data_IF_021762539898
#
_entry.id   IF_021762539898
#
_cell.length_a   1.000
_cell.length_b   1.000
_cell.length_c   1.000
_cell.angle_alpha   90.00
_cell.angle_beta   90.00
_cell.angle_gamma   90.00
#
_symmetry.space_group_name_H-M   'P 1'
#
loop_
_entity.id
_entity.type
_entity.pdbx_description
1 polymer ?
#
# COMPACT_ATOMS: atom_id res chain seq x y z
N UNK A 1 12.89 11.56 -2.79
CA UNK A 1 13.19 10.87 -1.34
C UNK A 1 13.35 9.57 -1.22
N UNK A 2 14.30 9.55 -0.77
CA UNK A 2 14.51 8.10 -0.45
C UNK A 2 14.13 7.80 1.00
N UNK A 3 12.60 6.49 1.26
CA UNK A 3 12.30 6.19 1.64
C UNK A 3 13.22 5.09 2.87
N UNK A 4 13.30 5.55 4.04
CA UNK A 4 14.21 4.48 4.76
C UNK A 4 12.93 3.29 5.39
N UNK A 5 13.74 1.76 4.80
CA UNK A 5 13.23 0.74 5.40
C UNK A 5 13.11 0.39 6.33
N UNK A 6 12.14 -0.06 7.17
CA UNK A 6 12.28 -0.63 8.74
C UNK A 6 13.15 -2.67 8.46
N UNK A 7 13.97 -2.55 8.93
CA UNK A 7 15.09 -3.33 9.20
C UNK A 7 15.00 -3.68 10.35
N UNK A 8 14.22 -3.59 11.35
CA UNK A 8 14.31 -3.82 12.63
C UNK A 8 13.65 -5.01 13.11
N UNK A 9 14.43 -5.87 13.96
CA UNK A 9 13.81 -7.45 13.92
C UNK A 9 14.88 -8.15 14.65
N UNK A 10 15.02 -9.50 14.46
CA UNK A 10 15.91 -10.88 14.87
C UNK A 10 15.76 -12.29 14.34
N UNK A 11 16.52 -12.79 13.82
CA UNK A 11 16.22 -14.25 13.51
C UNK A 11 15.93 -14.87 14.85
N UNK A 12 15.00 -15.66 15.15
CA UNK A 12 14.53 -16.71 16.05
C UNK A 12 15.19 -18.25 15.79
N UNK A 13 15.30 -18.24 14.86
CA UNK A 13 15.75 -19.41 14.03
C UNK A 13 16.05 -19.56 12.35
N UNK A 14 16.18 -21.08 11.78
CA UNK A 14 15.75 -21.12 10.66
C UNK A 14 14.55 -20.74 9.23
N UNK A 15 14.78 -19.61 9.22
CA UNK A 15 13.60 -18.82 8.53
C UNK A 15 12.34 -18.66 9.81
N UNK A 16 13.01 -18.20 10.42
CA UNK A 16 11.84 -17.48 11.28
C UNK A 16 12.68 -16.42 11.81
N UNK A 17 12.06 -15.16 11.31
CA UNK A 17 12.33 -13.64 11.50
C UNK A 17 11.33 -12.73 11.86
N UNK A 18 11.27 -11.91 13.28
CA UNK A 18 10.42 -11.44 14.03
C UNK A 18 11.10 -9.69 13.59
N UNK A 19 9.96 -9.29 13.45
CA UNK A 19 9.78 -8.02 12.81
C UNK A 19 9.54 -6.91 14.16
N UNK A 20 9.88 -5.39 14.20
CA UNK A 20 9.58 -4.70 15.56
C UNK A 20 8.10 -4.59 15.92
N UNK A 21 7.57 -5.34 15.32
CA UNK A 21 5.54 -5.54 15.68
C UNK A 21 5.62 -6.84 16.34
N UNK A 22 6.29 -7.86 15.89
CA UNK A 22 6.57 -9.02 16.65
C UNK A 22 5.54 -10.09 16.01
N UNK A 23 5.98 -10.01 14.39
CA UNK A 23 5.05 -10.25 13.29
C UNK A 23 6.64 -11.19 12.72
N UNK A 24 6.38 -12.74 13.02
CA UNK A 24 7.24 -13.59 12.52
C UNK A 24 6.93 -14.35 11.27
N UNK A 25 8.01 -14.21 10.18
CA UNK A 25 7.95 -14.58 8.65
C UNK A 25 9.18 -14.89 8.40
N UNK A 26 8.99 -15.80 7.00
CA UNK A 26 9.72 -16.66 6.67
C UNK A 26 11.32 -15.69 5.73
N UNK A 27 11.08 -14.11 5.83
CA UNK A 27 12.12 -13.09 5.32
C UNK A 27 12.35 -12.31 6.70
N UNK A 28 13.33 -11.63 6.43
CA UNK A 28 13.84 -10.76 7.61
C UNK A 28 12.98 -9.24 6.97
N UNK A 29 13.09 -8.58 8.14
CA UNK A 29 12.13 -7.03 7.86
C UNK A 29 13.56 -6.42 6.62
N UNK A 30 12.73 -5.81 6.09
CA UNK A 30 12.80 -4.97 4.78
C UNK A 30 13.28 -5.45 3.63
N UNK A 31 12.97 -6.75 3.69
CA UNK A 31 13.36 -7.39 2.67
C UNK A 31 12.27 -8.56 1.44
N UNK A 32 11.85 -8.18 0.44
CA UNK A 32 10.79 -8.50 -0.68
C UNK A 32 9.16 -7.60 -0.03
N UNK A 33 8.34 -8.71 0.18
CA UNK A 33 7.14 -8.05 0.88
C UNK A 33 7.34 -7.52 2.48
N UNK A 34 8.26 -7.46 3.10
CA UNK A 34 8.49 -7.18 4.46
C UNK A 34 9.22 -6.04 4.43
N UNK A 35 8.79 -4.72 2.93
CA UNK A 35 9.95 -3.98 2.69
C UNK A 35 8.80 -2.07 3.77
N UNK A 36 8.66 -2.64 5.14
CA UNK A 36 7.75 -1.26 5.46
C UNK A 36 8.86 -0.22 5.61
N UNK A 37 7.79 0.92 4.99
CA UNK A 37 9.14 2.32 5.32
C UNK A 37 8.38 2.68 7.03
N UNK A 38 9.73 3.30 7.07
CA UNK A 38 9.59 4.02 8.36
C UNK A 38 9.81 5.74 8.26
N UNK A 39 9.02 6.27 9.56
CA UNK A 39 8.92 7.84 8.68
C UNK A 39 7.57 7.95 8.38
N UNK A 40 7.10 9.55 8.05
CA UNK A 40 5.92 9.54 7.02
C UNK A 40 6.44 8.92 6.10
N UNK A 41 5.10 8.45 5.86
CA UNK A 41 4.44 7.64 4.27
C UNK A 41 3.20 7.78 4.14
N UNK A 42 3.23 9.22 3.43
CA UNK A 42 1.74 9.34 3.48
C UNK A 42 1.04 8.46 2.03
N UNK A 43 -0.30 7.99 2.58
CA UNK A 43 -0.87 6.97 1.51
C UNK A 43 -1.66 7.60 0.65
N UNK A 44 -2.19 9.21 0.77
CA UNK A 44 -3.25 9.95 0.10
C UNK A 44 -3.06 10.77 0.91
N UNK A 45 -4.18 11.41 0.56
CA UNK A 45 -4.34 13.11 0.76
C UNK A 45 -5.31 12.88 1.84
N UNK A 46 -5.31 14.05 3.17
CA UNK A 46 -5.63 14.33 4.52
C UNK A 46 -7.17 13.99 4.03
N UNK A 47 -8.08 14.36 5.50
CA UNK A 47 -9.40 13.99 5.18
C UNK A 47 -9.53 15.68 4.94
N UNK A 48 -10.53 15.71 4.22
CA UNK A 48 -10.82 16.72 3.46
C UNK A 48 -10.31 17.43 2.12
N UNK A 49 -9.20 17.12 2.12
CA UNK A 49 -8.44 17.12 0.78
C UNK A 49 -8.98 16.20 -0.09
N UNK A 50 -8.61 16.92 -1.35
CA UNK A 50 -9.21 16.75 -3.02
C UNK A 50 -8.36 15.53 -3.33
N UNK A 51 -8.74 14.12 -3.39
CA UNK A 51 -8.42 13.35 -4.18
C UNK A 51 -7.73 13.84 -5.90
N UNK A 52 -6.33 12.72 -5.56
CA UNK A 52 -5.95 13.33 -7.12
C UNK A 52 -6.34 12.74 -8.44
N UNK A 53 -6.87 13.30 -9.25
CA UNK A 53 -7.48 12.85 -10.80
C UNK A 53 -7.06 11.07 -10.99
N UNK A 54 -7.93 10.67 -10.80
CA UNK A 54 -7.81 9.01 -11.17
C UNK A 54 -8.60 8.42 -12.13
N UNK A 55 -7.87 8.31 -13.30
CA UNK A 55 -8.21 7.65 -14.82
C UNK A 55 -7.72 6.66 -14.85
N UNK A 56 -8.96 5.78 -15.10
CA UNK A 56 -8.19 4.00 -15.54
C UNK A 56 -8.93 3.66 -16.52
N UNK A 57 -8.96 2.25 -16.95
CA UNK A 57 -9.79 1.59 -18.04
C UNK A 57 -10.25 0.51 -17.32
N UNK A 58 -11.72 0.32 -17.01
CA UNK A 58 -12.45 -1.05 -16.54
C UNK A 58 -12.09 -2.24 -17.19
N UNK A 59 -12.73 -3.10 -16.73
CA UNK A 59 -12.62 -4.82 -17.45
C UNK A 59 -12.86 -4.56 -18.83
N UNK A 60 -14.20 -4.34 -19.19
CA UNK A 60 -14.33 -3.90 -20.35
C UNK A 60 -13.87 -2.86 -21.75
N UNK A 61 -12.70 -1.98 -21.11
CA UNK A 61 -11.77 -1.34 -21.48
C UNK A 61 -12.77 0.00 -21.64
N UNK A 62 -13.52 0.31 -20.94
CA UNK A 62 -14.24 1.82 -20.64
C UNK A 62 -13.51 2.62 -19.69
N UNK A 63 -13.39 4.08 -20.45
CA UNK A 63 -12.43 5.02 -19.31
C UNK A 63 -13.21 5.16 -18.38
N UNK A 64 -12.98 5.52 -16.96
CA UNK A 64 -13.46 5.54 -15.71
C UNK A 64 -12.66 7.01 -15.35
N UNK A 65 -13.23 8.10 -15.13
CA UNK A 65 -12.69 9.10 -14.78
C UNK A 65 -13.67 9.33 -13.22
N UNK A 66 -12.91 8.91 -12.32
CA UNK A 66 -13.67 8.95 -10.46
C UNK A 66 -13.83 10.40 -10.39
N UNK A 67 -13.89 12.06 -10.63
CA UNK A 67 -14.11 12.46 -10.72
C UNK A 67 -15.34 13.08 -11.29
N UNK A 68 -15.41 13.04 -13.02
CA UNK A 68 -16.15 12.91 -13.43
C UNK A 68 -17.41 11.83 -13.52
N UNK A 69 -17.15 10.49 -13.45
CA UNK A 69 -17.95 9.57 -13.12
C UNK A 69 -19.06 9.58 -11.62
N UNK A 70 -18.27 10.33 -10.97
CA UNK A 70 -18.97 10.21 -9.83
C UNK A 70 -20.46 11.40 -9.91
N UNK A 71 -20.31 12.03 -10.57
CA UNK A 71 -21.21 13.01 -10.82
C UNK A 71 -21.53 13.94 -9.63
N UNK A 72 -20.43 14.33 -8.76
CA UNK A 72 -21.05 14.88 -7.68
C UNK A 72 -21.87 14.08 -6.66
N UNK A 73 -22.02 13.20 -6.73
CA UNK A 73 -21.97 12.13 -5.49
C UNK A 73 -20.84 11.22 -5.04
N UNK A 74 -21.17 10.87 -3.60
CA UNK A 74 -20.44 10.36 -2.80
C UNK A 74 -19.83 9.10 -4.06
N UNK A 75 -18.35 8.22 -3.48
CA UNK A 75 -17.64 7.49 -3.92
C UNK A 75 -17.06 6.59 -3.23
N UNK A 76 -16.28 5.63 -3.49
CA UNK A 76 -15.66 4.56 -2.79
C UNK A 76 -14.79 4.17 -3.71
N UNK A 77 -13.31 4.46 -3.49
CA UNK A 77 -12.26 4.01 -4.43
C UNK A 77 -11.52 2.92 -3.12
N UNK A 78 -11.30 2.01 -3.97
CA UNK A 78 -10.49 0.65 -2.99
C UNK A 78 -9.54 0.02 -3.87
N UNK A 79 -8.57 0.77 -3.31
CA UNK A 79 -6.94 0.05 -3.75
C UNK A 79 -6.59 -1.30 -3.39
N UNK A 80 -6.77 -2.75 -3.71
CA UNK A 80 -6.76 -3.76 -3.57
C UNK A 80 -4.86 -3.95 -4.51
N UNK A 81 -4.73 -4.67 -3.32
CA UNK A 81 -3.37 -5.31 -3.73
C UNK A 81 -3.69 -6.89 -4.21
N UNK A 82 -4.20 -7.07 -5.43
CA UNK A 82 -3.88 -8.75 -6.13
C UNK A 82 -3.21 -9.22 -6.21
N UNK A 83 -2.48 -10.31 -5.65
CA UNK A 83 -1.84 -11.41 -5.41
C UNK A 83 -2.39 -12.48 -6.02
N UNK A 84 -1.74 -12.80 -7.50
CA UNK A 84 -1.92 -13.79 -7.93
C UNK A 84 -1.35 -14.96 -7.28
N UNK A 85 -2.20 -15.97 -6.70
CA UNK A 85 -1.37 -17.92 -6.17
C UNK A 85 -0.80 -18.41 -7.52
#
# INVERSE_FOLDING_TARGET
MEIERDTRGAELGPNQYEDAEGYIAPLPAGSGPRTNPLGEFPTGPAVGERLPDVVTSDSDGRIVDLHADRNGQPAVLVFTRSVVW
#
